data_IF_947325462334
#
_entry.id   IF_947325462334
#
_cell.length_a   1.000
_cell.length_b   1.000
_cell.length_c   1.000
_cell.angle_alpha   90.00
_cell.angle_beta   90.00
_cell.angle_gamma   90.00
#
_symmetry.space_group_name_H-M   'P 1'
#
loop_
_entity.id
_entity.type
_entity.pdbx_description
1 polymer ?
#
# COMPACT_ATOMS: atom_id res chain seq x y z
N UNK A 1 27.93 -36.63 -8.52
CA UNK A 1 28.61 -35.87 -7.57
C UNK A 1 27.33 -35.12 -7.03
N UNK A 2 26.87 -34.70 -5.78
CA UNK A 2 25.59 -33.50 -5.79
C UNK A 2 26.24 -32.10 -5.83
N UNK A 3 25.28 -31.62 -7.09
CA UNK A 3 25.76 -30.26 -7.35
C UNK A 3 25.01 -29.50 -6.53
N UNK A 4 25.89 -28.75 -5.31
CA UNK A 4 25.81 -27.44 -4.60
C UNK A 4 25.22 -26.86 -5.26
N UNK A 5 24.03 -26.85 -4.97
CA UNK A 5 23.30 -25.24 -5.66
C UNK A 5 23.35 -24.02 -5.14
N UNK A 6 24.91 -23.32 -5.18
CA UNK A 6 24.87 -22.06 -4.35
C UNK A 6 22.95 -21.23 -4.45
N UNK A 7 23.36 -20.30 -3.55
CA UNK A 7 21.98 -19.53 -3.54
C UNK A 7 21.47 -18.78 -4.78
N UNK A 8 20.80 -18.23 -5.20
CA UNK A 8 20.63 -17.58 -5.52
C UNK A 8 20.65 -16.00 -4.89
N UNK A 9 21.29 -15.45 -6.19
CA UNK A 9 21.24 -13.61 -5.59
C UNK A 9 20.16 -13.26 -4.63
N UNK A 10 18.81 -13.98 -5.39
CA UNK A 10 17.45 -13.49 -4.52
C UNK A 10 17.46 -13.67 -3.32
N UNK A 11 17.67 -14.81 -3.09
CA UNK A 11 17.79 -15.78 -1.70
C UNK A 11 18.38 -15.33 -0.68
N UNK A 12 19.44 -14.39 -0.69
CA UNK A 12 20.82 -14.02 -0.05
C UNK A 12 19.89 -12.08 0.14
N UNK A 13 18.82 -11.69 -0.89
CA UNK A 13 18.22 -10.24 -0.80
C UNK A 13 17.20 -11.08 0.18
N UNK A 14 16.47 -11.89 -0.03
CA UNK A 14 15.17 -12.16 0.93
C UNK A 14 15.83 -12.20 2.20
N UNK A 15 17.02 -13.15 2.57
CA UNK A 15 17.35 -13.30 3.63
C UNK A 15 17.72 -12.02 4.69
N UNK A 16 18.11 -11.04 4.01
CA UNK A 16 18.75 -9.67 4.45
C UNK A 16 17.29 -9.20 4.56
N UNK A 17 16.15 -9.09 4.15
CA UNK A 17 14.76 -8.76 4.56
C UNK A 17 14.35 -9.22 5.83
N UNK A 18 14.21 -10.51 5.81
CA UNK A 18 13.98 -11.28 6.88
C UNK A 18 14.91 -10.91 8.04
N UNK A 19 16.03 -11.30 8.37
CA UNK A 19 16.99 -11.38 9.26
C UNK A 19 17.21 -9.39 9.81
N UNK A 20 17.65 -8.29 9.19
CA UNK A 20 17.85 -7.09 9.39
C UNK A 20 16.63 -6.37 9.49
N UNK A 21 15.62 -6.69 8.93
CA UNK A 21 14.16 -5.68 9.02
C UNK A 21 14.40 -4.88 8.06
N UNK A 22 15.50 -5.06 7.01
CA UNK A 22 16.40 -3.30 6.07
C UNK A 22 15.01 -3.76 4.58
N UNK A 23 14.85 -3.10 3.90
CA UNK A 23 14.09 -2.24 2.98
C UNK A 23 15.39 -2.26 1.58
N UNK A 24 15.30 -3.07 0.87
CA UNK A 24 16.26 -3.53 -0.61
C UNK A 24 15.54 -1.99 -1.46
N UNK A 25 16.45 -1.21 -1.63
CA UNK A 25 15.77 -0.03 -2.78
C UNK A 25 16.96 -0.13 -3.66
N UNK A 26 16.60 -0.32 -4.96
CA UNK A 26 17.61 -0.23 -6.37
C UNK A 26 16.64 0.27 -7.41
N UNK A 27 17.74 0.52 -8.50
CA UNK A 27 17.17 0.94 -9.61
C UNK A 27 17.74 -0.08 -10.69
N UNK A 28 16.36 -0.26 -11.70
CA UNK A 28 16.56 -0.73 -13.08
C UNK A 28 16.10 -0.55 -13.84
N UNK A 29 16.38 -0.39 -15.16
CA UNK A 29 15.92 0.77 -16.32
C UNK A 29 15.12 2.11 -16.52
N UNK A 30 16.10 2.81 -15.25
CA UNK A 30 15.82 3.98 -15.05
C UNK A 30 14.64 4.22 -14.15
N UNK A 31 14.42 3.20 -13.13
CA UNK A 31 12.94 2.98 -12.27
C UNK A 31 13.81 2.63 -11.14
N UNK A 32 13.47 2.99 -10.02
CA UNK A 32 13.39 2.88 -8.47
C UNK A 32 12.15 1.59 -8.00
N UNK A 33 13.04 0.60 -7.44
CA UNK A 33 12.28 -0.56 -6.95
C UNK A 33 12.45 -0.46 -5.63
N UNK A 34 11.86 -1.26 -4.47
CA UNK A 34 11.72 -1.56 -3.21
C UNK A 34 11.39 -2.87 -2.67
N UNK A 35 12.38 -3.77 -2.35
CA UNK A 35 11.52 -5.19 -1.99
C UNK A 35 11.78 -5.22 -0.60
N UNK A 36 10.44 -5.89 -0.13
CA UNK A 36 9.91 -5.84 1.31
C UNK A 36 9.80 -7.39 1.76
N UNK A 37 9.58 -7.73 2.55
CA UNK A 37 8.67 -8.67 2.98
C UNK A 37 7.14 -8.86 2.45
N UNK A 38 6.58 -9.44 2.49
CA UNK A 38 5.35 -9.44 2.60
C UNK A 38 4.39 -9.67 3.71
N UNK A 39 4.93 -9.47 5.08
CA UNK A 39 4.34 -8.94 6.14
C UNK A 39 4.62 -7.31 6.53
N UNK A 40 5.76 -6.93 5.87
CA UNK A 40 5.80 -5.60 5.81
C UNK A 40 4.93 -4.97 4.80
N UNK A 41 5.07 -5.62 4.04
CA UNK A 41 4.02 -4.77 2.36
C UNK A 41 2.18 -4.67 3.00
N UNK A 42 2.30 -5.87 3.78
CA UNK A 42 0.48 -5.77 4.10
C UNK A 42 0.35 -4.99 5.39
N UNK A 43 1.68 -4.64 6.43
CA UNK A 43 1.37 -3.74 7.26
C UNK A 43 1.44 -2.45 6.86
N UNK A 44 1.94 -2.10 5.83
CA UNK A 44 1.38 -1.02 5.05
C UNK A 44 0.02 -0.56 4.45
N UNK A 45 -0.37 -1.56 4.41
CA UNK A 45 -1.48 -1.61 3.47
C UNK A 45 -2.43 -1.51 4.38
N UNK A 46 -2.28 -2.13 5.34
CA UNK A 46 -3.61 -1.81 6.73
C UNK A 46 -3.26 -0.55 7.66
N UNK A 47 -1.91 0.00 7.37
CA UNK A 47 -2.17 1.50 7.97
C UNK A 47 -2.66 2.27 7.02
N UNK A 48 -1.91 2.15 6.05
CA UNK A 48 -3.12 3.32 5.01
C UNK A 48 -4.83 2.90 4.77
N UNK A 49 -5.03 1.95 4.94
CA UNK A 49 -6.24 1.62 4.79
C UNK A 49 -6.67 2.09 6.57
N UNK A 50 -6.25 2.01 7.89
CA UNK A 50 -6.49 3.18 8.68
C UNK A 50 -6.30 4.27 9.01
N UNK A 51 -5.94 4.92 8.37
CA UNK A 51 -6.05 6.59 7.88
C UNK A 51 -6.82 7.27 7.26
N UNK A 52 -7.10 6.33 5.83
CA UNK A 52 -8.21 6.64 5.00
C UNK A 52 -9.70 6.32 5.91
N UNK A 53 -9.86 5.54 6.76
CA UNK A 53 -10.92 5.31 7.21
C UNK A 53 -10.75 6.70 8.76
N UNK A 54 -10.07 6.88 8.78
CA UNK A 54 -10.39 7.86 10.02
C UNK A 54 -10.83 9.17 9.58
N UNK A 55 -10.37 9.25 7.95
CA UNK A 55 -10.22 10.68 7.39
C UNK A 55 -11.68 10.98 6.97
N UNK A 56 -11.82 9.70 6.46
CA UNK A 56 -13.83 9.64 6.20
C UNK A 56 -14.48 9.69 7.65
N UNK A 57 -14.67 9.24 8.62
CA UNK A 57 -14.79 9.40 9.63
C UNK A 57 -15.02 11.01 10.20
N UNK A 58 -13.86 11.40 9.97
CA UNK A 58 -13.59 13.01 10.33
C UNK A 58 -14.09 13.86 9.17
N UNK A 59 -14.18 13.47 7.72
CA UNK A 59 -15.63 14.02 7.00
C UNK A 59 -16.69 14.26 7.67
N UNK A 60 -17.13 12.76 7.88
CA UNK A 60 -18.94 12.67 8.42
C UNK A 60 -19.18 13.24 9.15
N UNK A 61 -18.21 13.87 10.25
CA UNK A 61 -18.13 14.49 11.31
C UNK A 61 -18.13 15.94 11.57
N UNK A 62 -17.40 16.27 10.10
CA UNK A 62 -17.67 17.65 9.69
C UNK A 62 -19.07 17.79 8.78
N UNK A 63 -19.30 17.10 8.12
CA UNK A 63 -20.53 17.26 7.53
C UNK A 63 -21.72 17.14 8.60
N UNK A 64 -21.89 16.75 9.52
CA UNK A 64 -22.69 16.93 10.56
C UNK A 64 -22.46 17.94 11.35
N UNK A 65 -21.55 18.74 11.88
CA UNK A 65 -20.88 19.55 12.11
C UNK A 65 -21.42 20.90 11.85
N UNK A 66 -21.58 21.11 10.07
CA UNK A 66 -21.96 22.02 9.37
C UNK A 66 -23.38 21.82 8.97
N UNK A 67 -24.38 20.83 9.23
CA UNK A 67 -25.33 20.41 8.86
C UNK A 67 -25.72 20.11 7.47
N UNK A 68 -24.54 19.46 6.78
CA UNK A 68 -24.69 19.52 5.48
C UNK A 68 -24.82 18.13 4.72
N UNK A 69 -25.74 17.45 4.06
CA UNK A 69 -26.56 16.31 3.33
C UNK A 69 -25.67 16.03 2.48
N UNK A 70 -25.27 13.87 2.79
CA UNK A 70 -24.46 13.55 1.65
C UNK A 70 -25.49 13.31 0.40
N UNK A 71 -23.96 13.49 -0.99
CA UNK A 71 -24.85 13.81 -2.10
C UNK A 71 -24.98 12.76 -2.81
N UNK A 72 -26.47 12.00 -2.98
CA UNK A 72 -26.66 10.45 -3.48
C UNK A 72 -25.39 10.32 -4.73
N UNK A 73 -25.08 9.22 -4.73
CA UNK A 73 -24.10 8.34 -5.59
C UNK A 73 -24.82 8.44 -7.18
N UNK A 74 -26.20 8.74 -7.41
CA UNK A 74 -26.73 8.67 -9.04
C UNK A 74 -26.36 10.49 -9.15
N UNK A 75 -26.23 11.37 -8.36
CA UNK A 75 -26.23 12.24 -8.59
C UNK A 75 -24.83 13.00 -8.90
N UNK A 76 -23.43 12.43 -8.38
CA UNK A 76 -22.61 12.14 -8.27
C UNK A 76 -21.52 10.90 -9.73
N UNK A 77 -22.72 9.76 -10.26
CA UNK A 77 -22.07 9.37 -11.50
C UNK A 77 -22.67 10.40 -12.60
N UNK A 78 -23.73 11.31 -12.13
CA UNK A 78 -24.09 12.05 -13.66
C UNK A 78 -23.23 13.20 -13.63
N UNK A 79 -22.73 13.65 -12.66
CA UNK A 79 -21.67 14.81 -13.37
C UNK A 79 -20.72 14.20 -13.49
N UNK A 80 -19.69 12.82 -13.26
CA UNK A 80 -18.76 12.71 -13.81
C UNK A 80 -18.91 11.77 -15.12
N UNK A 81 -19.95 11.71 -15.62
CA UNK A 81 -20.52 11.56 -16.81
C UNK A 81 -20.14 9.70 -17.05
N UNK A 82 -20.59 9.04 -16.05
CA UNK A 82 -20.52 7.94 -15.62
C UNK A 82 -21.77 6.72 -16.08
N UNK A 83 -22.51 7.46 -16.47
CA UNK A 83 -23.96 7.05 -17.01
C UNK A 83 -24.70 5.85 -18.30
#
# INVERSE_FOLDING_TARGET
MPQIIEKSELDVLCERIITGNDRIIFTHCGKQFVLLSMEEFQFFEALEDHYDNELADAALAEMQEREEKPIPYEQIRKDLGLE
#
